data_IF_127109210243
#
_entry.id   IF_127109210243
#
_cell.length_a   1.000
_cell.length_b   1.000
_cell.length_c   1.000
_cell.angle_alpha   90.00
_cell.angle_beta   90.00
_cell.angle_gamma   90.00
#
_symmetry.space_group_name_H-M   'P 1'
#
loop_
_entity.id
_entity.type
_entity.pdbx_description
1 polymer ?
#
# COMPACT_ATOMS: atom_id res chain seq x y z
N UNK A 1 -23.98 -88.14 -9.49
CA UNK A 1 -23.08 -88.55 -8.23
C UNK A 1 -22.55 -87.26 -8.13
N UNK A 2 -22.14 -86.64 -7.02
CA UNK A 2 -20.98 -85.32 -6.90
C UNK A 2 -21.76 -84.24 -7.46
N UNK A 3 -21.87 -83.18 -6.80
CA UNK A 3 -21.40 -81.91 -5.53
C UNK A 3 -20.63 -81.05 -6.73
N UNK A 4 -21.04 -80.24 -6.84
CA UNK A 4 -20.54 -78.99 -5.73
C UNK A 4 -20.97 -77.20 -6.39
N UNK A 5 -21.31 -76.44 -5.41
CA UNK A 5 -20.66 -75.11 -5.23
C UNK A 5 -21.20 -74.16 -6.09
N UNK A 6 -22.55 -73.21 -5.15
CA UNK A 6 -22.97 -71.75 -5.43
C UNK A 6 -22.09 -71.06 -5.70
N UNK A 7 -22.32 -70.28 -6.76
CA UNK A 7 -21.58 -68.72 -6.58
C UNK A 7 -22.79 -67.28 -6.97
N UNK A 8 -23.23 -66.85 -5.68
CA UNK A 8 -24.14 -65.45 -5.48
C UNK A 8 -23.35 -64.63 -6.53
N UNK A 9 -24.02 -64.11 -7.29
CA UNK A 9 -23.84 -63.32 -8.02
C UNK A 9 -24.21 -61.87 -7.54
N UNK A 10 -23.27 -61.13 -6.65
CA UNK A 10 -23.34 -60.31 -5.78
C UNK A 10 -23.30 -58.87 -6.92
N UNK A 11 -24.34 -58.31 -7.52
CA UNK A 11 -24.45 -57.29 -8.11
C UNK A 11 -24.00 -56.18 -7.13
N UNK A 12 -22.67 -55.53 -7.40
CA UNK A 12 -22.12 -54.53 -6.63
C UNK A 12 -22.03 -52.93 -7.59
N UNK A 13 -23.46 -52.42 -6.82
CA UNK A 13 -23.46 -51.08 -7.70
C UNK A 13 -22.32 -50.08 -7.18
N UNK A 14 -21.41 -50.18 -8.42
CA UNK A 14 -20.43 -49.25 -8.45
C UNK A 14 -20.83 -47.91 -8.85
N UNK A 15 -21.60 -47.32 -8.25
CA UNK A 15 -21.68 -45.74 -8.00
C UNK A 15 -20.03 -44.97 -7.81
N UNK A 16 -19.52 -44.68 -9.38
CA UNK A 16 -18.17 -43.96 -9.22
C UNK A 16 -18.82 -42.61 -9.05
N UNK A 17 -18.66 -42.23 -7.71
CA UNK A 17 -18.28 -41.04 -7.38
C UNK A 17 -16.71 -40.19 -8.30
N UNK A 18 -17.17 -39.81 -9.53
CA UNK A 18 -16.22 -39.12 -10.09
C UNK A 18 -16.22 -37.73 -9.48
N UNK A 19 -15.17 -37.68 -8.51
CA UNK A 19 -14.74 -36.44 -8.04
C UNK A 19 -14.23 -35.75 -8.83
N UNK A 20 -15.46 -34.75 -9.66
CA UNK A 20 -14.44 -33.44 -10.44
C UNK A 20 -13.48 -32.79 -9.73
N UNK A 21 -12.37 -33.00 -9.75
CA UNK A 21 -10.76 -32.29 -9.36
C UNK A 21 -11.05 -31.52 -10.30
N UNK A 22 -11.60 -29.79 -10.21
CA UNK A 22 -11.77 -28.79 -10.90
C UNK A 22 -10.20 -28.73 -10.83
N UNK A 23 -9.38 -28.75 -11.89
CA UNK A 23 -8.21 -28.37 -11.93
C UNK A 23 -8.12 -26.93 -11.48
N UNK A 24 -7.50 -26.70 -10.54
CA UNK A 24 -7.05 -25.55 -9.55
C UNK A 24 -6.46 -24.46 -10.82
N UNK A 25 -7.21 -23.62 -10.89
CA UNK A 25 -6.49 -22.67 -11.96
C UNK A 25 -5.19 -21.99 -11.14
N UNK A 26 -4.33 -22.24 -11.60
CA UNK A 26 -2.70 -21.65 -10.92
C UNK A 26 -3.17 -20.75 -10.39
N UNK A 27 -2.55 -20.48 -8.88
CA UNK A 27 -3.06 -19.78 -7.91
C UNK A 27 -2.69 -17.90 -9.03
N UNK A 28 -3.73 -16.98 -8.92
CA UNK A 28 -3.28 -15.84 -9.26
C UNK A 28 -2.30 -14.94 -7.89
N UNK A 29 -1.10 -15.38 -7.94
CA UNK A 29 0.03 -14.56 -6.79
C UNK A 29 -1.16 -13.41 -6.32
N UNK A 30 -1.28 -13.08 -5.01
CA UNK A 30 -2.06 -11.41 -5.19
C UNK A 30 -0.83 -10.69 -5.27
N UNK A 31 -1.38 -9.44 -6.01
CA UNK A 31 -0.59 -8.20 -6.34
C UNK A 31 -0.24 -7.91 -5.15
N UNK A 32 -1.16 -7.81 -3.65
CA UNK A 32 -0.72 -7.07 -2.80
C UNK A 32 -0.35 -7.94 -1.89
N UNK A 33 0.59 -7.13 -1.21
CA UNK A 33 1.15 -8.01 0.48
C UNK A 33 0.27 -7.71 1.67
N UNK A 34 0.50 -8.44 2.25
CA UNK A 34 -0.57 -8.25 4.05
C UNK A 34 0.54 -6.82 4.38
N UNK A 35 -0.14 -5.85 5.05
CA UNK A 35 -0.14 -4.96 5.76
C UNK A 35 -0.25 -4.96 7.22
N UNK A 36 0.07 -5.62 7.96
CA UNK A 36 -0.37 -5.73 9.22
C UNK A 36 0.02 -4.92 10.14
N UNK A 37 1.18 -4.22 9.64
CA UNK A 37 1.88 -3.35 10.64
C UNK A 37 0.88 -1.80 10.57
N UNK A 38 0.67 -1.68 9.20
CA UNK A 38 -0.17 -0.63 8.78
C UNK A 38 -1.59 -0.99 9.41
N UNK A 39 -2.21 -2.09 9.23
CA UNK A 39 -3.53 -2.34 9.92
C UNK A 39 -3.33 -2.41 11.67
N UNK A 40 -2.48 -2.56 12.51
CA UNK A 40 -2.13 -2.20 13.53
C UNK A 40 -2.11 -0.85 14.03
N UNK A 41 -1.62 0.44 12.95
CA UNK A 41 -1.44 1.47 13.75
C UNK A 41 -2.39 2.19 13.49
N UNK A 42 -2.38 3.19 14.50
CA UNK A 42 -3.76 3.83 14.78
C UNK A 42 -2.95 5.52 14.68
N UNK A 43 -3.82 6.42 13.99
CA UNK A 43 -4.17 7.85 13.83
C UNK A 43 -4.43 8.35 15.52
N UNK A 44 -3.41 8.61 16.76
CA UNK A 44 -3.95 9.13 17.90
C UNK A 44 -4.33 10.63 18.14
N UNK A 45 -3.92 11.40 17.39
CA UNK A 45 -3.39 12.82 17.72
C UNK A 45 -4.84 13.62 17.00
N UNK A 46 -5.51 14.16 17.64
CA UNK A 46 -6.97 14.90 17.29
C UNK A 46 -6.50 16.20 15.67
N UNK A 47 -7.45 16.12 15.25
CA UNK A 47 -7.40 16.39 13.46
C UNK A 47 -8.51 17.19 13.24
N UNK A 48 -9.70 16.94 13.66
CA UNK A 48 -11.02 17.52 13.17
C UNK A 48 -11.47 19.06 13.59
N UNK A 49 -10.72 19.95 14.10
CA UNK A 49 -10.20 21.09 14.12
C UNK A 49 -8.97 21.71 13.72
N UNK A 50 -8.20 20.96 13.37
CA UNK A 50 -6.84 21.21 13.19
C UNK A 50 -6.36 21.96 11.52
N UNK A 51 -5.46 22.52 11.65
CA UNK A 51 -5.14 22.86 10.42
C UNK A 51 -3.60 22.52 10.00
N UNK A 52 -3.70 21.70 8.83
CA UNK A 52 -2.13 21.06 8.41
C UNK A 52 -1.13 22.19 8.73
N UNK A 53 -1.07 23.79 7.55
CA UNK A 53 0.01 24.78 7.20
C UNK A 53 0.48 25.12 9.05
N UNK A 54 -0.61 25.18 9.97
CA UNK A 54 -0.30 25.78 11.38
C UNK A 54 -0.36 25.30 12.41
N UNK A 55 -1.23 24.00 12.38
CA UNK A 55 -0.63 23.35 13.44
C UNK A 55 0.11 21.97 13.22
N UNK A 56 0.40 21.80 12.05
CA UNK A 56 1.40 20.33 11.30
C UNK A 56 0.39 19.19 11.50
N UNK A 57 -0.93 19.01 12.11
CA UNK A 57 -2.05 17.83 11.44
C UNK A 57 -3.27 19.02 11.06
N UNK A 58 -3.86 18.00 10.17
CA UNK A 58 -5.23 18.00 10.19
C UNK A 58 -5.77 17.38 8.74
N UNK A 59 -7.11 17.70 8.75
CA UNK A 59 -7.76 17.32 7.26
C UNK A 59 -7.33 18.38 5.81
N UNK A 60 -7.57 17.79 4.99
CA UNK A 60 -6.81 17.98 3.93
C UNK A 60 -7.66 17.25 2.42
N UNK A 61 -7.70 18.16 1.40
CA UNK A 61 -8.42 17.52 0.07
C UNK A 61 -7.24 17.14 -1.04
N UNK A 62 -7.07 16.10 -1.97
CA UNK A 62 -5.95 15.60 -2.63
C UNK A 62 -6.50 17.08 -3.84
N UNK A 63 -5.52 17.58 -4.12
CA UNK A 63 -5.18 18.44 -5.52
C UNK A 63 -4.86 17.93 -6.24
N UNK A 64 -3.62 16.90 -6.07
CA UNK A 64 -3.40 16.59 -7.36
C UNK A 64 -2.11 15.50 -7.21
N UNK A 65 -1.85 14.31 -8.02
CA UNK A 65 -0.98 13.56 -7.73
C UNK A 65 -0.08 13.59 -8.32
N UNK A 66 1.55 13.68 -8.04
CA UNK A 66 2.60 13.62 -8.52
C UNK A 66 3.22 12.56 -8.63
N UNK A 67 4.00 11.91 -7.85
CA UNK A 67 4.74 10.72 -7.84
C UNK A 67 4.25 10.00 -6.26
N UNK A 68 4.84 8.49 -6.64
CA UNK A 68 4.46 7.53 -5.70
C UNK A 68 5.18 7.89 -3.84
N UNK A 69 5.78 9.41 -4.05
CA UNK A 69 5.69 9.74 -2.98
C UNK A 69 5.64 11.12 -2.52
N UNK A 70 4.89 11.75 -3.22
CA UNK A 70 4.54 13.43 -3.50
C UNK A 70 3.60 13.56 -3.93
N UNK A 71 2.90 14.43 -3.03
CA UNK A 71 1.24 14.46 -3.93
C UNK A 71 1.26 16.11 -3.46
N UNK A 72 0.18 17.01 -4.13
CA UNK A 72 0.11 18.28 -3.80
C UNK A 72 -1.68 17.75 -3.07
N UNK A 73 -1.73 18.45 -2.08
CA UNK A 73 -3.05 18.75 -1.04
C UNK A 73 -3.38 20.27 -1.02
N UNK A 74 -5.01 20.42 -0.72
CA UNK A 74 -5.05 21.76 -0.25
C UNK A 74 -5.77 22.11 1.29
N UNK A 75 -5.63 22.31 2.17
CA UNK A 75 -6.54 22.66 3.20
C UNK A 75 -8.04 22.67 2.71
N UNK A 76 -9.20 21.75 3.82
CA UNK A 76 -10.19 22.06 3.61
C UNK A 76 -11.40 22.99 3.02
N UNK A 77 -11.79 23.36 2.23
CA UNK A 77 -12.53 24.66 1.91
C UNK A 77 -11.87 25.63 1.08
N UNK A 78 -10.41 25.04 1.21
CA UNK A 78 -9.09 26.19 0.21
C UNK A 78 -9.84 26.16 -0.92
N UNK A 79 -10.21 27.16 -1.71
CA UNK A 79 -9.65 27.26 -3.28
C UNK A 79 -8.68 27.61 -4.08
N UNK A 80 -8.11 26.91 -5.02
CA UNK A 80 -6.58 27.44 -5.93
C UNK A 80 -5.57 27.36 -5.01
N UNK A 81 -5.04 27.36 -3.84
CA UNK A 81 -4.30 27.54 -3.17
C UNK A 81 -3.61 25.62 -2.73
N UNK A 82 -2.77 25.43 -3.12
CA UNK A 82 -2.29 24.28 -2.87
C UNK A 82 -0.77 23.96 -2.15
N UNK A 83 -0.24 23.03 -1.68
CA UNK A 83 0.51 22.90 -1.44
C UNK A 83 1.87 21.58 -1.61
N UNK A 84 2.74 21.41 -2.11
CA UNK A 84 3.13 20.18 -2.25
C UNK A 84 3.97 19.42 -0.91
N UNK A 85 3.75 18.17 -0.92
CA UNK A 85 4.13 17.17 0.04
C UNK A 85 5.46 16.21 -0.36
N UNK A 86 6.17 15.61 0.36
CA UNK A 86 6.59 14.75 0.54
C UNK A 86 6.28 13.86 1.50
N UNK A 87 6.57 12.55 0.91
CA UNK A 87 5.85 11.60 2.19
C UNK A 87 7.45 11.66 3.36
N UNK A 88 7.14 11.76 4.43
CA UNK A 88 8.45 11.37 5.24
C UNK A 88 8.29 10.21 5.58
N UNK A 89 10.02 9.87 5.75
CA UNK A 89 10.52 8.70 6.14
C UNK A 89 10.49 7.90 5.08
N UNK A 90 10.28 7.97 3.91
CA UNK A 90 9.84 6.78 2.65
C UNK A 90 10.84 7.51 1.57
N UNK A 91 11.08 6.55 0.63
CA UNK A 91 11.11 6.79 -1.21
C UNK A 91 10.65 5.70 -1.64
N UNK A 92 9.72 6.23 -2.81
CA UNK A 92 9.00 5.28 -3.34
C UNK A 92 10.07 5.57 -5.48
N UNK A 93 10.27 4.46 -6.10
CA UNK A 93 10.87 4.55 -7.50
C UNK A 93 10.13 6.02 -8.00
N UNK A 94 10.88 6.64 -8.86
CA UNK A 94 10.39 8.08 -9.53
C UNK A 94 10.32 8.02 -11.34
N UNK A 95 9.09 7.67 -11.97
CA UNK A 95 9.04 8.16 -12.62
C UNK A 95 9.62 9.28 -14.05
N UNK A 96 10.00 10.23 -13.09
CA UNK A 96 10.69 11.46 -13.99
C UNK A 96 12.12 11.03 -14.24
N UNK A 97 13.05 9.74 -14.25
CA UNK A 97 14.58 10.07 -14.19
C UNK A 97 14.23 9.39 -15.77
N UNK A 98 15.61 9.29 -16.18
CA UNK A 98 16.01 8.89 -17.52
C UNK A 98 16.69 7.64 -17.35
N UNK A 99 16.66 6.53 -17.67
CA UNK A 99 15.34 5.78 -17.72
C UNK A 99 14.39 5.99 -16.68
N UNK A 100 12.84 6.08 -16.55
CA UNK A 100 12.46 5.84 -15.54
C UNK A 100 12.76 4.68 -14.46
N UNK A 101 13.13 4.82 -12.87
CA UNK A 101 12.91 4.20 -12.09
C UNK A 101 11.58 3.03 -11.86
N UNK A 102 12.04 1.64 -12.08
CA UNK A 102 11.10 0.23 -12.11
C UNK A 102 9.78 0.23 -11.12
N UNK A 103 8.97 0.29 -11.51
CA UNK A 103 8.00 0.22 -10.37
C UNK A 103 6.74 1.33 -10.48
N UNK A 104 7.82 2.68 -10.56
CA UNK A 104 7.37 4.25 -10.67
C UNK A 104 6.21 4.57 -10.77
N UNK A 105 5.48 3.92 -12.17
CA UNK A 105 4.44 4.23 -12.56
C UNK A 105 3.28 3.44 -11.88
N UNK A 106 3.72 2.42 -11.35
CA UNK A 106 2.77 1.58 -10.76
C UNK A 106 2.42 2.49 -9.19
N UNK A 107 3.68 2.65 -8.90
CA UNK A 107 2.98 2.83 -7.47
C UNK A 107 2.61 4.23 -7.54
N UNK A 108 2.98 4.99 -8.00
CA UNK A 108 2.53 6.48 -8.57
C UNK A 108 0.55 6.27 -9.15
N UNK A 109 0.48 5.32 -9.56
CA UNK A 109 -1.31 5.08 -10.19
C UNK A 109 -2.04 4.68 -8.47
N UNK A 110 -0.91 3.98 -7.78
CA UNK A 110 -1.23 3.46 -6.76
C UNK A 110 -2.06 4.20 -5.27
N UNK A 111 -0.99 5.13 -5.17
CA UNK A 111 -1.08 6.30 -4.47
C UNK A 111 -2.17 6.71 -5.08
N UNK A 112 -2.29 7.33 -6.37
CA UNK A 112 -3.26 8.32 -6.42
C UNK A 112 -4.82 8.01 -6.92
N UNK A 113 -4.90 6.72 -7.09
CA UNK A 113 -5.68 5.91 -6.70
C UNK A 113 -6.49 5.33 -5.26
N UNK A 114 -5.98 5.48 -4.50
CA UNK A 114 -6.09 5.51 -2.74
C UNK A 114 -6.16 7.10 -2.67
N UNK A 115 -5.99 8.03 -3.15
CA UNK A 115 -6.02 9.15 -2.55
C UNK A 115 -7.66 9.62 -3.17
N UNK A 116 -7.39 9.19 -4.20
CA UNK A 116 -8.70 10.00 -5.06
C UNK A 116 -10.00 8.97 -4.40
N UNK A 117 -9.99 8.18 -4.21
CA UNK A 117 -11.12 7.24 -3.51
C UNK A 117 -11.34 7.59 -2.34
N UNK A 118 -10.49 8.16 -1.20
CA UNK A 118 -10.57 8.51 -0.23
C UNK A 118 -12.00 9.20 0.48
N UNK A 119 -12.50 8.50 1.66
CA UNK A 119 -13.44 9.61 2.10
C UNK A 119 -12.70 10.79 2.76
N UNK A 120 -11.63 10.81 3.74
CA UNK A 120 -11.11 11.72 4.50
C UNK A 120 -9.42 11.19 4.05
N UNK A 121 -8.85 12.51 4.31
CA UNK A 121 -7.28 12.41 4.14
C UNK A 121 -6.41 13.69 5.40
N UNK A 122 -5.54 12.95 6.37
CA UNK A 122 -5.33 13.31 6.96
C UNK A 122 -3.44 13.22 6.90
N UNK A 123 -3.04 14.35 6.64
CA UNK A 123 -1.73 15.13 6.76
C UNK A 123 -1.57 15.44 8.44
N UNK A 124 0.08 14.79 8.76
CA UNK A 124 0.10 15.02 9.95
C UNK A 124 2.22 15.18 9.80
N UNK A 125 2.41 15.88 10.59
CA UNK A 125 3.88 16.48 10.61
C UNK A 125 4.52 15.40 12.15
N UNK A 126 6.11 14.82 11.25
CA UNK A 126 7.03 14.61 12.48
C UNK A 126 7.28 15.50 13.06
N UNK A 127 7.07 15.41 14.68
CA UNK A 127 6.89 16.63 15.80
C UNK A 127 8.95 16.61 15.77
N UNK A 128 9.41 15.20 15.55
CA UNK A 128 11.09 15.48 15.74
C UNK A 128 11.66 16.09 14.86
N UNK A 129 10.93 16.63 13.50
CA UNK A 129 11.53 16.78 12.50
C UNK A 129 11.40 18.62 12.39
N UNK A 130 11.97 19.26 10.83
CA UNK A 130 11.87 20.02 10.28
C UNK A 130 10.54 19.78 9.57
N UNK A 131 9.65 20.91 9.53
CA UNK A 131 8.39 20.70 8.46
C UNK A 131 8.53 20.78 6.95
N UNK A 132 9.18 21.31 6.49
CA UNK A 132 9.76 20.78 5.53
C UNK A 132 11.33 20.42 5.01
N UNK A 133 11.06 19.76 3.71
CA UNK A 133 12.68 19.05 3.05
C UNK A 133 13.27 20.60 2.32
N UNK A 134 14.42 20.60 2.11
CA UNK A 134 15.48 21.56 1.67
C UNK A 134 14.59 22.26 -0.19
N UNK A 135 13.99 21.26 -0.49
CA UNK A 135 12.77 21.98 -1.90
C UNK A 135 11.61 22.75 -1.26
N UNK A 136 11.45 22.99 0.00
CA UNK A 136 10.45 23.60 0.55
C UNK A 136 9.10 22.81 0.37
N UNK A 137 8.83 21.79 0.11
CA UNK A 137 7.82 20.72 -0.15
C UNK A 137 7.83 20.22 1.65
N UNK A 138 6.33 20.30 2.02
CA UNK A 138 5.79 19.34 3.50
C UNK A 138 6.10 18.17 3.60
N UNK A 139 6.80 17.89 4.78
CA UNK A 139 7.20 16.45 5.30
C UNK A 139 6.43 16.16 5.65
N UNK A 140 5.45 15.14 5.49
CA UNK A 140 4.19 14.52 5.95
C UNK A 140 3.91 12.66 5.93
N UNK A 141 3.34 12.56 6.89
CA UNK A 141 2.62 11.27 7.12
C UNK A 141 1.46 11.40 6.94
N UNK A 142 0.87 10.73 5.75
CA UNK A 142 -0.22 10.72 4.83
C UNK A 142 -1.30 9.49 5.56
N UNK A 143 -2.11 9.90 5.91
CA UNK A 143 -3.32 9.17 6.82
C UNK A 143 -4.99 8.97 5.89
N UNK A 144 -5.32 8.11 5.63
CA UNK A 144 -6.54 7.99 4.62
C UNK A 144 -7.54 7.39 5.24
N UNK A 145 -8.45 7.56 5.22
CA UNK A 145 -9.72 6.62 5.36
C UNK A 145 -10.70 6.03 4.05
N UNK A 146 -11.16 5.29 3.92
CA UNK A 146 -12.14 5.41 2.67
C UNK A 146 -13.45 5.19 3.31
N UNK A 147 -14.06 5.43 4.44
CA UNK A 147 -15.18 5.57 4.74
C UNK A 147 -14.99 4.28 5.60
N UNK A 148 -14.23 3.79 6.05
CA UNK A 148 -14.84 2.85 7.67
C UNK A 148 -14.23 3.75 8.85
N UNK A 149 -13.93 4.69 8.67
CA UNK A 149 -13.88 5.46 10.07
C UNK A 149 -12.37 5.17 10.61
N UNK A 150 -11.48 3.74 9.94
CA UNK A 150 -10.55 3.31 10.21
C UNK A 150 -9.27 4.58 9.64
N UNK A 151 -8.32 5.46 10.05
CA UNK A 151 -7.27 5.88 9.61
C UNK A 151 -6.08 4.82 9.29
N UNK A 152 -5.58 4.77 7.89
CA UNK A 152 -4.30 3.84 7.42
C UNK A 152 -3.05 4.73 6.87
N UNK A 153 -2.69 4.47 7.78
CA UNK A 153 -0.99 5.33 7.37
C UNK A 153 -0.62 4.95 5.97
N UNK A 154 -0.30 5.72 5.08
CA UNK A 154 -0.55 5.43 3.43
C UNK A 154 1.63 5.10 3.63
N UNK A 155 2.30 6.05 4.49
CA UNK A 155 3.44 5.81 4.26
C UNK A 155 4.40 4.26 4.78
N UNK A 156 3.30 4.11 5.76
CA UNK A 156 3.91 2.47 6.37
C UNK A 156 3.63 1.41 5.14
N UNK A 157 2.47 2.08 4.84
CA UNK A 157 1.78 1.08 3.56
C UNK A 157 2.44 0.59 2.08
N UNK A 158 3.08 1.52 2.02
CA UNK A 158 3.57 2.25 1.10
C UNK A 158 5.51 1.27 1.33
N UNK A 159 6.12 1.11 2.45
CA UNK A 159 6.91 -0.21 2.78
C UNK A 159 6.24 -1.27 2.81
N UNK A 160 5.55 -1.88 3.05
CA UNK A 160 4.67 -3.38 3.59
C UNK A 160 4.23 -3.61 2.27
N UNK A 161 3.52 -2.60 1.10
CA UNK A 161 3.24 -2.96 -0.49
C UNK A 161 5.13 -3.62 -1.09
N UNK A 162 5.94 -2.79 -0.50
CA UNK A 162 7.11 -3.13 -1.31
C UNK A 162 7.38 -2.17 -2.43
N UNK A 163 6.90 -0.90 -1.99
CA UNK A 163 6.77 0.06 -3.43
C UNK A 163 7.76 1.12 -2.93
N UNK A 164 8.08 0.86 -1.59
CA UNK A 164 8.58 2.69 -1.19
C UNK A 164 9.71 1.96 -0.31
N UNK A 165 11.10 2.71 -0.32
CA UNK A 165 12.47 2.92 1.03
C UNK A 165 11.94 3.06 1.94
N UNK A 166 12.28 2.62 2.86
CA UNK A 166 12.51 3.27 4.32
C UNK A 166 13.82 4.20 4.19
N UNK A 167 13.69 5.64 4.14
CA UNK A 167 15.08 6.38 4.49
C UNK A 167 15.50 5.95 5.83
N UNK A 168 15.60 6.03 6.97
CA UNK A 168 15.99 6.50 8.47
C UNK A 168 15.56 7.71 8.77
N UNK A 169 16.21 7.56 10.41
CA UNK A 169 15.91 8.99 10.82
C UNK A 169 15.02 8.68 12.10
N UNK A 170 15.65 9.75 12.97
CA UNK A 170 14.70 10.26 14.47
C UNK A 170 13.25 10.46 14.00
N UNK A 171 12.26 9.67 14.14
CA UNK A 171 10.68 9.99 13.54
C UNK A 171 10.23 8.85 14.18
N UNK A 172 8.71 10.13 14.93
CA UNK A 172 7.55 9.45 15.62
C UNK A 172 7.34 7.70 14.83
N UNK A 173 7.02 7.11 13.63
CA UNK A 173 7.25 5.77 13.44
C UNK A 173 8.20 5.24 12.92
N UNK A 174 9.41 5.45 13.67
CA UNK A 174 10.98 4.94 13.14
C UNK A 174 10.37 3.50 13.31
N UNK A 175 10.76 3.11 14.37
CA UNK A 175 10.44 1.45 14.36
C UNK A 175 9.35 0.82 14.08
N UNK A 176 8.42 1.20 13.60
CA UNK A 176 7.19 0.11 13.27
C UNK A 176 8.11 0.13 11.23
N UNK A 177 8.73 1.64 11.16
CA UNK A 177 8.77 2.10 9.51
C UNK A 177 9.42 0.51 9.16
N UNK A 178 10.91 1.12 10.64
CA UNK A 178 12.34 -0.16 10.72
C UNK A 178 11.39 -1.94 10.41
N UNK A 179 10.84 -2.08 10.91
CA UNK A 179 10.26 -3.40 11.42
C UNK A 179 9.32 -4.09 9.85
N UNK A 180 8.57 -3.29 9.24
CA UNK A 180 7.96 -3.58 7.95
C UNK A 180 9.65 -3.38 6.35
N UNK A 181 9.97 -2.34 7.43
CA UNK A 181 11.48 -2.46 5.82
C UNK A 181 11.90 -3.87 6.30
N UNK A 182 12.24 -4.73 7.14
CA UNK A 182 12.95 -6.00 7.16
C UNK A 182 12.05 -7.16 6.88
N UNK A 183 11.02 -6.78 7.49
CA UNK A 183 10.24 -8.03 6.97
C UNK A 183 9.97 -8.15 5.53
N UNK A 184 9.23 -6.60 5.02
CA UNK A 184 9.04 -6.69 3.08
C UNK A 184 10.71 -7.37 2.43
N UNK A 185 11.18 -7.04 2.71
CA UNK A 185 12.66 -7.49 1.84
C UNK A 185 12.61 -9.23 1.79
N UNK A 186 12.11 -9.93 2.48
CA UNK A 186 11.93 -11.27 2.94
C UNK A 186 11.23 -11.43 1.45
N UNK A 187 9.86 -10.96 1.03
CA UNK A 187 9.17 -11.19 0.43
C UNK A 187 10.14 -11.57 -1.58
N UNK A 188 11.07 -10.67 -2.19
CA UNK A 188 11.46 -10.40 -3.23
C UNK A 188 10.21 -9.66 -3.76
N UNK A 189 9.64 -8.95 -3.41
CA UNK A 189 8.50 -8.15 -4.30
C UNK A 189 8.77 -6.88 -5.07
N UNK A 190 9.05 -6.42 -5.98
CA UNK A 190 8.61 -4.89 -6.76
C UNK A 190 10.04 -4.69 -6.49
N UNK A 191 10.41 -3.39 -5.85
CA UNK A 191 11.68 -3.26 -5.51
C UNK A 191 12.86 -3.88 -4.65
N UNK A 192 12.31 -4.75 -4.13
CA UNK A 192 12.73 -5.93 -3.46
C UNK A 192 13.96 -7.23 -4.06
N UNK A 193 13.60 -6.97 -6.03
CA UNK A 193 13.70 -7.55 -6.57
C UNK A 193 12.81 -8.73 -7.99
N UNK A 194 11.61 -7.53 -7.68
CA UNK A 194 10.56 -8.67 -8.96
C UNK A 194 10.80 -7.74 -10.10
N UNK A 195 10.77 -8.33 -11.17
CA UNK A 195 11.10 -7.77 -12.35
C UNK A 195 9.99 -7.25 -12.58
N UNK A 196 9.41 -5.51 -13.25
CA UNK A 196 8.72 -4.55 -12.96
C UNK A 196 7.77 -5.00 -14.57
N UNK A 197 6.97 -5.81 -14.95
CA UNK A 197 5.89 -6.64 -16.00
C UNK A 197 5.29 -4.88 -16.91
N UNK A 198 5.47 -4.16 -16.28
CA UNK A 198 5.04 -2.75 -16.83
C UNK A 198 6.05 -1.93 -16.81
N UNK A 199 7.68 -1.84 -17.55
CA UNK A 199 8.23 -1.23 -17.73
C UNK A 199 7.96 0.43 -18.35
N UNK A 200 7.24 1.33 -18.21
CA UNK A 200 6.60 2.15 -18.99
C UNK A 200 8.01 2.98 -19.33
N UNK A 201 8.47 3.04 -20.76
CA UNK A 201 9.82 3.60 -21.19
C UNK A 201 8.92 4.66 -21.30
N UNK A 202 9.44 6.06 -20.84
CA UNK A 202 8.57 7.23 -20.98
C UNK A 202 8.80 7.88 -22.90
N UNK A 203 7.32 7.66 -23.30
CA UNK A 203 7.29 8.91 -24.67
C UNK A 203 7.82 9.96 -24.66
#
# INVERSE_FOLDING_TARGET
MMKKIIAILILFTFVGIISACEPQDGSRVSRFLHTNQTDALRLEEDFETSSFLEDGIGLVELASCNYGHSTNFREVGSVGDSFTTRYFGIRAPRNHTTPPEPWSWDVADYVCGLLSNAERIVLQADPESNRRDTHQRYLVYVWYDNGSGIFRNLNLELIEQAYAAYTGGSSLYNEIFLTAWFDTQATNRRIWGEDDPDPRTGE
#
